data_IF_559438126606
#
_entry.id   IF_559438126606
#
_cell.length_a   1.000
_cell.length_b   1.000
_cell.length_c   1.000
_cell.angle_alpha   90.00
_cell.angle_beta   90.00
_cell.angle_gamma   90.00
#
_symmetry.space_group_name_H-M   'P 1'
#
loop_
_entity.id
_entity.type
_entity.pdbx_description
1 polymer ?
#
# COMPACT_ATOMS: atom_id res chain seq x y z
N UNK A 1 -5.54 -13.43 -19.46
CA UNK A 1 -4.20 -13.34 -20.09
C UNK A 1 -3.13 -12.83 -18.49
N UNK A 2 -2.90 -13.32 -18.15
CA UNK A 2 -2.17 -13.54 -16.83
C UNK A 2 -2.10 -13.21 -15.94
N UNK A 3 -3.13 -13.80 -14.47
CA UNK A 3 -3.23 -13.44 -13.52
C UNK A 3 -1.77 -12.81 -12.60
N UNK A 4 -1.30 -12.30 -12.83
CA UNK A 4 -0.04 -11.47 -12.28
C UNK A 4 0.27 -11.09 -11.07
N UNK A 5 -0.21 -12.32 -9.79
CA UNK A 5 -0.68 -11.68 -8.56
C UNK A 5 1.10 -11.21 -8.04
N UNK A 6 1.05 -9.93 -6.88
CA UNK A 6 1.83 -9.21 -6.16
C UNK A 6 2.00 -9.86 -4.81
N UNK A 7 2.97 -10.21 -4.16
CA UNK A 7 3.47 -10.57 -2.77
C UNK A 7 3.54 -9.10 -2.07
N UNK A 8 3.03 -8.62 -1.24
CA UNK A 8 2.82 -7.96 0.32
C UNK A 8 3.65 -8.52 1.06
N UNK A 9 4.90 -8.12 1.59
CA UNK A 9 5.16 -8.53 3.05
C UNK A 9 4.92 -7.14 3.77
N UNK A 10 4.14 -7.65 5.24
CA UNK A 10 3.88 -6.49 5.94
C UNK A 10 4.28 -6.91 7.80
N UNK A 11 5.25 -6.31 7.94
CA UNK A 11 5.95 -7.00 9.25
C UNK A 11 5.79 -8.39 9.39
N UNK A 12 6.63 -9.02 8.12
CA UNK A 12 6.85 -10.53 8.44
C UNK A 12 5.25 -11.13 8.03
N UNK A 13 4.41 -10.51 7.31
CA UNK A 13 3.33 -11.73 7.00
C UNK A 13 2.79 -11.01 5.69
N UNK A 14 3.18 -12.11 4.86
CA UNK A 14 2.96 -12.28 3.35
C UNK A 14 1.74 -12.36 3.00
N UNK A 15 1.42 -11.59 1.91
CA UNK A 15 0.17 -12.02 1.48
C UNK A 15 -0.33 -11.30 -0.23
N UNK A 16 -0.64 -12.20 -1.07
CA UNK A 16 -1.32 -12.51 -2.55
C UNK A 16 -1.70 -11.14 -2.70
N UNK A 17 -1.30 -10.61 -3.22
CA UNK A 17 -2.51 -8.80 -3.81
C UNK A 17 -2.55 -9.38 -5.06
N UNK A 18 -3.65 -8.93 -5.78
CA UNK A 18 -3.98 -9.36 -6.95
C UNK A 18 -4.33 -7.89 -7.52
N UNK A 19 -3.89 -7.35 -8.80
CA UNK A 19 -3.33 -5.97 -9.40
C UNK A 19 -4.73 -6.02 -10.05
N UNK A 20 -5.36 -7.14 -10.52
CA UNK A 20 -6.92 -7.22 -11.40
C UNK A 20 -8.17 -6.32 -10.16
N UNK A 21 -7.76 -6.29 -9.43
CA UNK A 21 -8.96 -5.97 -8.50
C UNK A 21 -8.93 -4.48 -8.44
N UNK A 22 -7.93 -3.72 -8.94
CA UNK A 22 -7.68 -2.35 -8.70
C UNK A 22 -7.95 -1.68 -7.28
N UNK A 23 -7.61 -2.27 -6.17
CA UNK A 23 -7.79 -1.94 -5.00
C UNK A 23 -6.80 -1.59 -4.58
N UNK A 24 -6.47 -0.65 -3.59
CA UNK A 24 -5.44 0.08 -3.11
C UNK A 24 -4.22 -0.76 -1.85
N UNK A 25 -3.76 -0.47 -1.88
CA UNK A 25 -2.90 -1.16 -1.06
C UNK A 25 -3.89 -1.27 0.60
N UNK A 26 -3.86 0.02 1.09
CA UNK A 26 -4.81 0.04 2.52
C UNK A 26 -5.70 -1.17 2.03
N UNK A 27 -7.07 -0.81 1.18
CA UNK A 27 -8.22 -1.69 1.56
C UNK A 27 -7.64 -3.58 0.94
N UNK A 28 -6.93 -3.59 0.86
CA UNK A 28 -6.33 -4.81 0.31
C UNK A 28 -5.84 -5.36 1.52
N UNK A 29 -5.36 -4.63 2.52
CA UNK A 29 -4.67 -5.24 3.76
C UNK A 29 -6.21 -5.13 4.75
N UNK A 30 -6.98 -4.47 4.97
CA UNK A 30 -7.78 -4.19 5.42
C UNK A 30 -9.10 -5.69 5.42
N UNK A 31 -8.87 -6.23 3.82
CA UNK A 31 -9.50 -7.32 3.74
C UNK A 31 -8.52 -8.20 4.51
N UNK A 32 -7.36 -8.35 4.41
CA UNK A 32 -6.91 -9.03 4.78
C UNK A 32 -6.91 -9.43 6.92
N UNK A 33 -7.65 -8.78 7.73
CA UNK A 33 -7.70 -7.98 9.11
C UNK A 33 -6.49 -7.60 9.35
N UNK A 34 -5.52 -6.70 8.73
CA UNK A 34 -4.57 -5.65 9.16
C UNK A 34 -5.00 -4.35 9.00
N UNK A 35 -5.75 -3.74 10.17
CA UNK A 35 -5.97 -2.52 10.74
C UNK A 35 -4.85 -1.91 10.22
N UNK A 36 -5.18 -0.92 9.26
CA UNK A 36 -4.22 0.32 9.27
C UNK A 36 -4.67 1.39 9.31
N UNK A 37 -4.26 2.26 9.78
CA UNK A 37 -4.43 4.07 10.45
C UNK A 37 -4.74 4.21 9.24
N UNK A 38 -6.25 4.51 9.33
CA UNK A 38 -7.23 5.55 7.36
C UNK A 38 -7.62 6.23 8.58
N UNK A 39 -7.70 7.64 8.18
CA UNK A 39 -8.14 8.48 9.25
C UNK A 39 -9.24 8.95 7.83
N UNK A 40 -8.22 10.04 6.16
CA UNK A 40 -9.06 10.29 5.38
C UNK A 40 -9.70 9.73 4.47
N UNK A 41 -8.92 8.43 4.22
CA UNK A 41 -8.25 7.70 2.86
C UNK A 41 -8.76 8.48 1.45
N UNK A 42 -8.86 9.62 1.47
CA UNK A 42 -8.38 10.27 0.47
C UNK A 42 -6.81 11.01 0.05
N UNK A 43 -6.14 10.00 0.90
CA UNK A 43 -4.68 10.24 0.78
C UNK A 43 -4.28 11.84 1.35
N UNK A 44 -4.85 12.88 1.91
CA UNK A 44 -4.36 14.06 2.53
C UNK A 44 -4.29 14.06 3.47
N UNK A 45 -4.70 13.21 4.68
CA UNK A 45 -4.30 13.50 6.14
C UNK A 45 -2.79 13.03 6.22
N UNK A 46 -2.47 11.87 5.42
CA UNK A 46 -0.79 11.40 6.14
C UNK A 46 -1.10 10.15 7.33
N UNK A 47 -2.42 10.33 7.59
CA UNK A 47 -2.36 9.10 8.62
C UNK A 47 -2.13 7.47 8.80
N UNK A 48 -1.99 6.93 7.11
CA UNK A 48 -1.90 6.27 6.26
C UNK A 48 -0.94 5.66 6.39
N UNK A 49 0.10 6.55 6.22
CA UNK A 49 1.99 6.58 5.74
C UNK A 49 2.39 5.01 6.51
N UNK A 50 3.11 4.72 5.47
CA UNK A 50 3.87 2.97 5.30
C UNK A 50 4.84 3.54 4.86
N UNK A 51 6.02 2.88 5.69
CA UNK A 51 7.48 3.18 5.02
C UNK A 51 7.79 1.76 3.91
N UNK A 52 8.03 2.14 2.72
CA UNK A 52 8.83 1.01 1.45
C UNK A 52 9.94 0.44 2.03
N UNK A 53 10.13 -0.54 2.64
CA UNK A 53 11.39 -1.58 3.26
C UNK A 53 11.92 -2.31 1.26
N UNK A 54 10.58 -2.27 0.74
CA UNK A 54 11.50 -2.95 -0.35
C UNK A 54 10.41 -3.31 -1.59
N UNK A 55 11.00 -3.35 -2.93
CA UNK A 55 9.85 -3.58 -4.27
C UNK A 55 10.04 -2.13 -4.70
N UNK A 56 8.76 -2.28 -4.99
CA UNK A 56 8.31 -0.71 -6.19
C UNK A 56 6.58 -0.71 -6.03
N UNK A 57 6.04 0.69 -6.06
CA UNK A 57 4.19 0.62 -5.61
C UNK A 57 4.35 2.32 -6.53
N UNK A 58 3.49 2.04 -7.04
CA UNK A 58 2.88 3.63 -8.00
C UNK A 58 1.75 4.16 -7.28
N UNK A 59 2.00 5.26 -6.89
CA UNK A 59 1.34 6.37 -6.06
C UNK A 59 0.30 6.74 -7.50
N UNK A 60 -1.03 7.29 -6.66
CA UNK A 60 -1.59 8.08 -7.58
C UNK A 60 -1.09 9.59 -7.27
N UNK A 61 -1.01 10.43 -8.66
CA UNK A 61 -0.26 11.85 -8.68
C UNK A 61 -1.11 12.52 -7.86
N UNK A 62 -2.54 12.42 -7.46
CA UNK A 62 -3.21 13.13 -6.45
C UNK A 62 -3.28 13.39 -5.04
N UNK A 63 -2.05 12.49 -4.83
CA UNK A 63 -1.71 12.00 -3.54
C UNK A 63 -0.58 13.44 -3.20
N UNK A 64 -1.12 14.68 -2.16
CA UNK A 64 -0.73 15.40 -1.61
C UNK A 64 -0.30 15.27 -0.50
N UNK A 65 -0.44 14.42 0.49
CA UNK A 65 0.05 14.16 1.80
C UNK A 65 1.17 14.23 1.96
N UNK A 66 1.93 14.43 2.75
CA UNK A 66 3.14 14.78 3.13
C UNK A 66 3.48 13.21 3.77
N UNK A 67 4.98 12.86 2.83
CA UNK A 67 5.18 11.70 3.22
C UNK A 67 7.07 11.73 3.20
N UNK A 68 7.70 11.08 3.90
CA UNK A 68 9.11 11.08 3.60
C UNK A 68 9.45 10.35 2.45
N UNK A 69 10.66 10.53 2.47
CA UNK A 69 11.38 9.74 0.63
C UNK A 69 11.32 8.65 0.48
N UNK A 70 11.25 7.91 1.53
CA UNK A 70 11.11 5.77 1.97
C UNK A 70 9.61 5.86 2.61
N UNK A 71 9.01 6.49 2.52
CA UNK A 71 7.32 6.47 2.93
C UNK A 71 6.38 6.95 1.79
N UNK A 72 4.90 6.00 2.12
CA UNK A 72 4.30 6.21 0.93
C UNK A 72 2.84 5.92 1.49
N UNK A 73 1.70 6.29 0.84
CA UNK A 73 0.07 6.57 0.88
C UNK A 73 -0.63 5.18 0.74
N UNK A 74 -0.30 3.72 1.39
CA UNK A 74 -0.74 2.84 0.75
C UNK A 74 -2.54 3.06 0.40
N UNK A 75 -3.50 4.53 0.70
CA UNK A 75 -4.46 4.86 0.40
C UNK A 75 -4.33 5.08 -1.11
N UNK A 76 -3.31 5.70 -1.32
CA UNK A 76 -3.65 6.28 -2.74
C UNK A 76 -2.71 5.60 -3.93
N UNK A 77 -1.94 4.49 -3.35
CA UNK A 77 -1.23 3.67 -3.94
C UNK A 77 -1.29 2.22 -4.43
N UNK A 78 -1.03 1.89 -4.91
CA UNK A 78 -0.76 0.54 -5.81
C UNK A 78 0.46 -0.39 -5.53
N UNK A 79 0.57 -1.61 -5.73
CA UNK A 79 1.80 -2.38 -5.69
C UNK A 79 2.31 -2.76 -7.10
N UNK A 80 3.35 -2.27 -7.72
CA UNK A 80 3.77 -2.53 -9.22
C UNK A 80 4.55 -3.87 -9.03
N UNK A 81 5.03 -4.52 -8.18
CA UNK A 81 5.74 -5.89 -7.74
C UNK A 81 5.67 -6.14 -6.49
N UNK A 82 6.63 -7.47 -5.93
CA UNK A 82 6.69 -7.76 -4.81
C UNK A 82 6.93 -6.59 -3.51
N UNK A 83 6.56 -6.24 -2.78
CA UNK A 83 6.78 -5.25 -1.82
C UNK A 83 6.79 -5.57 -0.64
N UNK A 84 7.67 -4.79 0.14
CA UNK A 84 7.31 -5.13 1.72
C UNK A 84 7.41 -3.59 2.35
N UNK A 85 6.33 -3.54 3.16
CA UNK A 85 5.74 -2.41 3.91
C UNK A 85 6.04 -2.63 5.40
N UNK A 86 6.35 -1.89 6.25
CA UNK A 86 6.37 -1.67 8.10
C UNK A 86 5.42 -0.35 7.86
N UNK A 87 4.50 -0.71 8.71
CA UNK A 87 3.63 0.23 9.64
C UNK A 87 4.57 1.00 10.72
N UNK A 88 4.04 2.47 10.69
CA UNK A 88 5.07 3.27 11.56
C UNK A 88 4.09 4.20 12.25
#
# INVERSE_FOLDING_TARGET
>A
MEDKKFKIDVEGKEFEYDPTSNTSILSFLESKNISMKSMCRDGFCGACRCKLEKGEVEESPDAIGYKEDDEFLPCASKPKSNIRIKRI
#
